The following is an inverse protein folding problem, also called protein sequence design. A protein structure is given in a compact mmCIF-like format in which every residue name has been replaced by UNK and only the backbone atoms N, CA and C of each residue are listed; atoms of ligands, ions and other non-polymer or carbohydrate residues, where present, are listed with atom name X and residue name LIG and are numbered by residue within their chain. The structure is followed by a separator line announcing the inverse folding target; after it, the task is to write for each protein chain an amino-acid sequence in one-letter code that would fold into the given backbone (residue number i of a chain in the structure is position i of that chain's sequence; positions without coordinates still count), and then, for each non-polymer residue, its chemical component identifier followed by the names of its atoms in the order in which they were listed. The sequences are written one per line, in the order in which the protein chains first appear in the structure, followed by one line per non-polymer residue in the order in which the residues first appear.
data_IF_767035898795
#
_entry.id   IF_767035898795
#
_cell.length_a   1.000
_cell.length_b   1.000
_cell.length_c   1.000
_cell.angle_alpha   90.00
_cell.angle_beta   90.00
_cell.angle_gamma   90.00
#
_symmetry.space_group_name_H-M   'P 1'
#
loop_
_entity.id
_entity.type
_entity.pdbx_description
1 polymer ?
#
# COMPACT_ATOMS: atom_id res chain seq x y z
N UNK A 1 -13.78 -17.72 -13.71
CA UNK A 1 -14.10 -16.94 -11.95
C UNK A 1 -14.88 -17.84 -11.45
N UNK A 2 -14.32 -17.97 -10.06
CA UNK A 2 -14.14 -19.31 -9.24
C UNK A 2 -16.14 -19.23 -8.69
N UNK A 3 -16.60 -19.64 -8.93
CA UNK A 3 -18.29 -19.14 -8.44
C UNK A 3 -18.61 -20.70 -7.61
N UNK A 4 -17.92 -21.17 -6.83
CA UNK A 4 -18.28 -22.26 -6.47
C UNK A 4 -18.40 -21.85 -4.25
N UNK A 5 -19.54 -22.29 -3.95
CA UNK A 5 -19.52 -22.76 -2.65
C UNK A 5 -18.72 -23.35 -1.63
N UNK A 6 -17.86 -24.32 -2.60
CA UNK A 6 -16.64 -25.22 -1.75
C UNK A 6 -15.34 -23.76 -1.36
N UNK A 7 -15.59 -24.09 0.07
CA UNK A 7 -14.32 -22.97 0.47
C UNK A 7 -12.91 -23.69 -0.02
N UNK A 8 -12.93 -25.13 0.32
CA UNK A 8 -11.42 -25.57 -0.01
C UNK A 8 -10.86 -25.84 -1.74
N UNK A 9 -12.13 -25.29 -2.40
CA UNK A 9 -11.68 -25.29 -3.48
C UNK A 9 -11.20 -23.43 -4.34
N UNK A 10 -11.83 -22.39 -3.44
CA UNK A 10 -11.71 -21.36 -3.51
C UNK A 10 -10.19 -20.93 -2.59
N UNK A 11 -9.65 -21.81 -1.58
CA UNK A 11 -8.94 -21.53 -1.29
C UNK A 11 -7.35 -21.93 -1.52
N UNK A 12 -7.54 -23.42 -2.60
CA UNK A 12 -6.52 -24.13 -3.35
C UNK A 12 -6.17 -23.29 -4.93
N UNK A 13 -7.47 -22.84 -5.57
CA UNK A 13 -7.52 -21.62 -6.27
C UNK A 13 -6.53 -20.51 -6.30
N UNK A 14 -6.50 -19.83 -4.84
CA UNK A 14 -6.06 -18.35 -4.09
C UNK A 14 -4.64 -19.15 -4.41
N UNK A 15 -4.20 -20.20 -3.60
CA UNK A 15 -2.77 -20.57 -3.52
C UNK A 15 -2.58 -20.48 -5.14
N UNK A 16 -3.04 -21.25 -6.00
CA UNK A 16 -2.33 -21.34 -7.31
C UNK A 16 -2.24 -20.26 -7.90
N UNK A 17 -2.79 -19.09 -7.56
CA UNK A 17 -2.86 -17.60 -7.95
C UNK A 17 -1.76 -16.76 -7.86
N UNK A 18 -1.82 -17.23 -6.15
CA UNK A 18 -1.00 -16.52 -5.64
C UNK A 18 0.73 -17.30 -5.78
N UNK A 19 1.00 -18.40 -6.09
CA UNK A 19 2.41 -19.28 -6.74
C UNK A 19 2.77 -18.37 -7.93
N UNK A 20 0.96 -18.61 -9.05
CA UNK A 20 1.26 -17.58 -10.73
C UNK A 20 2.22 -16.16 -9.89
N UNK A 21 1.51 -15.54 -9.57
CA UNK A 21 1.59 -14.06 -9.21
C UNK A 21 3.38 -14.07 -8.72
N UNK A 22 3.71 -14.82 -8.20
CA UNK A 22 5.16 -14.88 -7.45
C UNK A 22 5.93 -15.46 -8.91
N UNK A 23 5.74 -16.48 -9.68
CA UNK A 23 6.57 -16.99 -10.56
C UNK A 23 6.51 -16.52 -11.98
N UNK A 24 4.74 -16.59 -12.29
CA UNK A 24 4.89 -15.79 -13.63
C UNK A 24 4.07 -14.56 -13.53
N UNK A 25 4.17 -13.59 -13.03
CA UNK A 25 2.91 -12.68 -12.69
C UNK A 25 2.55 -11.84 -14.44
N UNK A 26 3.63 -11.84 -15.53
CA UNK A 26 3.25 -11.94 -16.69
C UNK A 26 1.65 -12.48 -17.20
N UNK A 27 1.35 -13.51 -17.32
CA UNK A 27 0.11 -14.18 -17.43
C UNK A 27 -0.76 -13.55 -17.18
N UNK A 28 -1.12 -12.21 -15.21
CA UNK A 28 -1.97 -11.68 -14.94
C UNK A 28 -2.57 -10.60 -15.80
N UNK A 29 -3.48 -10.48 -16.83
CA UNK A 29 -3.84 -9.28 -17.37
C UNK A 29 -4.05 -8.17 -16.40
N UNK A 30 -4.55 -7.08 -17.22
CA UNK A 30 -4.75 -5.46 -16.20
C UNK A 30 -6.19 -5.45 -15.96
N UNK A 31 -6.97 -6.80 -16.97
CA UNK A 31 -8.13 -6.77 -16.42
C UNK A 31 -8.94 -7.81 -15.26
N UNK A 32 -7.13 -8.49 -15.39
CA UNK A 32 -7.39 -9.70 -13.47
C UNK A 32 -6.97 -9.03 -12.67
N UNK A 33 -6.24 -8.43 -12.41
CA UNK A 33 -5.90 -6.96 -11.74
C UNK A 33 -6.98 -6.20 -11.16
N UNK A 34 -7.51 -5.35 -12.10
CA UNK A 34 -9.13 -4.68 -12.12
C UNK A 34 -9.74 -5.93 -10.78
N UNK A 35 -9.93 -6.72 -11.54
CA UNK A 35 -11.13 -7.85 -11.16
C UNK A 35 -10.42 -8.44 -10.00
N UNK A 36 -9.62 -8.32 -9.30
CA UNK A 36 -8.87 -8.55 -7.95
C UNK A 36 -9.05 -7.71 -6.84
N UNK A 37 -9.19 -6.21 -7.65
CA UNK A 37 -9.51 -5.25 -6.75
C UNK A 37 -10.57 -5.24 -6.42
N UNK A 38 -11.59 -5.27 -7.22
CA UNK A 38 -12.99 -5.57 -7.32
C UNK A 38 -13.60 -6.70 -6.21
N UNK A 39 -13.01 -7.94 -6.39
CA UNK A 39 -13.22 -8.73 -5.20
C UNK A 39 -12.65 -8.74 -3.53
N UNK A 40 -11.39 -7.90 -3.65
CA UNK A 40 -10.85 -7.51 -2.63
C UNK A 40 -11.52 -6.53 -1.55
N UNK A 41 -12.38 -5.53 -2.43
CA UNK A 41 -13.34 -4.64 -1.51
C UNK A 41 -14.81 -4.98 -1.70
N UNK A 42 -15.37 -6.45 -2.48
CA UNK A 42 -17.04 -6.91 -2.21
C UNK A 42 -16.53 -7.90 -1.04
N UNK A 43 -15.44 -8.35 -1.05
CA UNK A 43 -15.67 -10.09 -0.22
C UNK A 43 -14.48 -9.86 1.15
N UNK A 44 -14.92 -9.56 1.93
CA UNK A 44 -14.15 -9.37 3.57
C UNK A 44 -13.15 -10.62 3.44
N UNK A 45 -14.19 -11.73 3.51
CA UNK A 45 -13.54 -12.91 3.67
C UNK A 45 -12.18 -13.80 2.96
N UNK A 46 -12.43 -13.12 1.54
CA UNK A 46 -10.77 -13.31 1.03
C UNK A 46 -10.18 -12.36 0.49
N UNK A 47 -10.83 -10.80 1.23
CA UNK A 47 -9.85 -9.23 1.02
C UNK A 47 -7.93 -9.94 1.40
N UNK A 48 -7.38 -10.81 2.38
CA UNK A 48 -6.32 -11.00 3.22
C UNK A 48 -5.37 -11.60 1.83
N UNK A 49 -6.05 -12.66 1.49
CA UNK A 49 -5.55 -13.74 0.19
C UNK A 49 -5.71 -12.62 -1.21
N UNK A 50 -6.58 -12.14 -1.76
CA UNK A 50 -6.68 -11.15 -2.84
C UNK A 50 -5.84 -9.84 -2.27
N UNK A 51 -5.09 -9.46 -1.30
CA UNK A 51 -4.28 -8.20 -1.37
C UNK A 51 -2.40 -9.04 -1.25
N UNK A 52 -2.40 -10.13 -0.88
CA UNK A 52 -1.23 -11.13 -0.92
C UNK A 52 -0.91 -11.36 -2.68
N UNK A 53 -2.17 -11.43 -3.06
CA UNK A 53 -1.42 -11.19 -4.72
C UNK A 53 -1.22 -10.12 -5.15
N UNK A 54 -2.33 -9.39 -4.97
CA UNK A 54 -2.11 -7.86 -5.67
C UNK A 54 -0.61 -7.69 -5.01
N UNK A 55 -0.23 -7.60 -3.83
CA UNK A 55 1.20 -6.69 -3.16
C UNK A 55 2.19 -7.71 -4.22
N UNK A 56 2.28 -9.35 -4.93
CA UNK A 56 3.11 -9.47 -5.28
C UNK A 56 3.30 -9.22 -6.96
N UNK A 57 2.02 -8.96 -6.93
CA UNK A 57 1.56 -7.95 -8.61
C UNK A 57 2.54 -6.57 -8.77
N UNK A 58 2.04 -6.01 -7.99
CA UNK A 58 2.99 -4.61 -7.52
C UNK A 58 4.21 -4.91 -7.47
N UNK A 59 5.08 -5.67 -7.29
CA UNK A 59 6.61 -6.10 -7.27
C UNK A 59 7.06 -6.58 -8.29
N UNK A 60 6.42 -7.90 -8.91
CA UNK A 60 6.63 -7.69 -10.28
C UNK A 60 5.98 -7.53 -11.60
N UNK A 61 5.53 -6.75 -11.88
CA UNK A 61 4.50 -6.00 -12.81
C UNK A 61 3.98 -4.90 -12.17
N UNK A 62 4.47 -3.86 -11.78
CA UNK A 62 4.40 -3.24 -11.62
C UNK A 62 3.76 -1.75 -12.47
N UNK A 63 4.19 -1.75 -13.77
CA UNK A 63 3.77 -1.43 -14.54
C UNK A 63 2.00 -1.40 -14.97
N UNK A 64 1.58 -2.64 -14.58
CA UNK A 64 -0.03 -3.11 -15.08
C UNK A 64 -0.35 -2.69 -13.78
N UNK A 65 -0.28 -2.36 -12.66
CA UNK A 65 -0.75 -2.23 -11.30
C UNK A 65 -1.13 -0.48 -11.10
N UNK A 66 0.30 0.14 -11.86
CA UNK A 66 -0.38 1.64 -11.78
C UNK A 66 -1.36 2.52 -12.44
N UNK A 67 -1.77 1.42 -13.72
CA UNK A 67 -3.18 2.04 -14.57
C UNK A 67 -4.57 1.64 -13.51
N UNK A 68 -4.21 0.68 -12.16
CA UNK A 68 -5.27 1.09 -11.35
C UNK A 68 -5.15 1.44 -9.91
N UNK A 69 -4.06 2.65 -10.26
CA UNK A 69 -4.35 3.62 -9.00
C UNK A 69 -4.95 4.03 -8.38
N UNK A 70 -6.16 4.10 -9.06
CA UNK A 70 -7.42 4.80 -8.17
C UNK A 70 -8.24 4.09 -7.24
N UNK A 71 -8.08 2.45 -7.02
CA UNK A 71 -8.35 1.51 -6.54
C UNK A 71 -7.63 1.61 -5.45
N UNK A 72 -6.53 1.82 -5.05
CA UNK A 72 -5.58 2.13 -4.14
C UNK A 72 -5.73 3.63 -3.44
N UNK A 73 -6.01 4.94 -4.05
CA UNK A 73 -6.61 5.89 -3.37
C UNK A 73 -7.76 6.10 -2.67
N UNK A 74 -8.23 5.36 -3.03
CA UNK A 74 -9.88 5.64 -2.76
C UNK A 74 -9.98 4.59 -1.08
N UNK A 75 -9.66 5.46 -0.43
CA UNK A 75 -9.86 5.36 0.95
C UNK A 75 -10.76 4.73 1.55
N UNK A 76 -12.19 5.15 0.46
CA UNK A 76 -13.41 4.78 1.35
C UNK A 76 -13.91 3.43 1.38
N UNK A 77 -13.17 2.82 0.37
CA UNK A 77 -13.33 1.54 0.24
C UNK A 77 -12.47 0.21 0.88
N UNK A 78 -11.85 1.26 1.97
CA UNK A 78 -10.67 -0.32 2.87
C UNK A 78 -10.93 0.32 3.98
N UNK A 79 -11.09 -1.26 4.74
CA UNK A 79 -10.88 -1.30 6.49
C UNK A 79 -9.72 -0.65 6.62
N UNK A 80 -9.63 0.15 8.22
CA UNK A 80 -8.40 0.90 8.51
C UNK A 80 -6.98 0.08 8.54
N UNK A 81 -7.01 -1.23 9.01
CA UNK A 81 -6.43 -2.29 8.92
C UNK A 81 -5.22 -2.67 8.27
N UNK A 82 -6.66 -3.11 6.65
CA UNK A 82 -6.06 -3.12 5.68
C UNK A 82 -5.25 -2.16 4.57
N UNK A 83 -6.09 -1.34 4.61
CA UNK A 83 -5.92 0.27 4.23
C UNK A 83 -4.33 0.59 4.66
N UNK A 84 -4.29 0.41 6.03
CA UNK A 84 -2.71 1.15 6.88
C UNK A 84 -1.55 -0.14 5.96
N UNK A 85 -1.78 -2.08 5.96
CA UNK A 85 -1.07 -2.95 6.03
C UNK A 85 -0.45 -3.27 4.71
N UNK A 86 -1.68 -3.08 4.10
CA UNK A 86 -1.23 -4.07 2.37
C UNK A 86 -1.60 -2.47 1.19
N UNK A 87 -2.67 -1.71 1.52
CA UNK A 87 -3.07 -0.68 0.71
C UNK A 87 -1.70 0.17 0.51
N UNK A 88 -1.27 0.57 1.98
CA UNK A 88 0.10 1.35 2.03
C UNK A 88 1.82 0.55 1.76
N UNK A 89 1.89 -0.73 1.85
CA UNK A 89 2.55 -1.27 1.35
C UNK A 89 2.29 -1.37 -0.56
N UNK A 90 1.41 -1.65 -0.94
CA UNK A 90 1.25 -1.68 -2.82
C UNK A 90 1.48 -0.25 -2.59
N UNK A 91 1.05 0.89 -2.80
CA UNK A 91 1.37 2.47 -3.08
C UNK A 91 2.80 2.68 -2.61
N UNK A 92 3.48 2.78 -1.43
CA UNK A 92 4.95 2.50 -1.51
C UNK A 92 5.49 1.75 -2.56
N UNK A 93 5.62 0.58 -2.52
CA UNK A 93 6.12 -0.38 -3.73
C UNK A 93 5.84 0.02 -5.60
N UNK A 94 4.72 0.80 -5.72
CA UNK A 94 4.08 1.47 -6.67
C UNK A 94 4.80 2.95 -6.94
N UNK A 95 5.23 3.64 -5.82
CA UNK A 95 5.71 4.84 -5.67
C UNK A 95 7.11 4.77 -6.08
N UNK A 96 7.53 3.71 -5.43
CA UNK A 96 9.17 3.33 -5.61
C UNK A 96 9.84 3.13 -6.99
N UNK A 97 8.57 2.71 -7.61
CA UNK A 97 9.10 1.96 -9.24
C UNK A 97 8.89 2.83 -9.84
N UNK A 98 7.61 4.11 -10.11
CA UNK A 98 7.46 5.22 -10.65
C UNK A 98 7.13 6.64 -9.99
N UNK A 99 7.95 7.59 -10.46
CA UNK A 99 8.19 8.78 -9.71
C UNK A 99 6.97 9.63 -9.73
N UNK A 100 6.09 9.20 -10.76
CA UNK A 100 4.76 10.33 -11.06
C UNK A 100 3.76 10.34 -10.53
N UNK A 101 3.54 9.08 -9.80
CA UNK A 101 2.65 8.89 -8.56
C UNK A 101 2.74 8.84 -7.55
N UNK A 102 4.12 8.76 -6.82
CA UNK A 102 4.74 9.21 -5.44
C UNK A 102 3.84 10.12 -4.90
N UNK A 103 3.86 11.23 -5.67
CA UNK A 103 3.26 13.05 -5.27
C UNK A 103 2.08 12.25 -4.49
N UNK A 104 0.88 11.62 -5.22
CA UNK A 104 -0.37 11.37 -4.83
C UNK A 104 -0.42 10.33 -3.77
N UNK A 105 0.55 9.22 -3.73
CA UNK A 105 0.55 8.16 -2.87
C UNK A 105 0.94 9.11 -1.85
N UNK A 106 2.42 10.13 -1.05
CA UNK A 106 2.33 10.48 -0.20
C UNK A 106 1.01 11.50 0.41
N UNK A 107 -0.15 12.20 -0.40
CA UNK A 107 -0.87 13.23 0.53
C UNK A 107 -1.35 11.97 0.95
N UNK A 108 -2.12 10.91 -0.06
CA UNK A 108 -2.76 9.69 0.56
C UNK A 108 -2.21 9.18 2.21
N UNK A 109 -1.16 9.00 2.32
CA UNK A 109 -0.24 8.66 3.42
C UNK A 109 -0.58 9.52 4.72
N UNK A 110 -0.16 10.97 4.48
CA UNK A 110 -1.00 12.06 5.23
C UNK A 110 -2.15 12.34 5.58
N UNK A 111 -3.11 12.08 4.72
CA UNK A 111 -4.71 12.00 4.79
C UNK A 111 -4.76 10.79 6.26
N UNK A 112 -3.92 9.32 5.80
CA UNK A 112 -4.13 8.71 6.85
C UNK A 112 -3.89 9.15 8.21
N UNK A 113 -2.07 9.74 8.33
CA UNK A 113 -1.70 10.04 9.73
C UNK A 113 -2.53 11.07 10.41
N UNK A 114 -3.19 11.96 9.62
CA UNK A 114 -4.11 13.04 10.31
C UNK A 114 -5.04 12.27 11.01
N UNK A 115 -5.53 11.87 10.17
CA UNK A 115 -6.71 10.77 10.66
C UNK A 115 -6.27 9.82 12.01
N UNK A 116 -5.40 9.33 12.17
CA UNK A 116 -5.40 8.32 13.48
C UNK A 116 -4.06 8.37 14.08
N UNK A 117 -4.30 8.29 15.60
CA UNK A 117 -3.84 8.43 16.67
C UNK A 117 -3.19 6.93 17.08
N UNK A 118 -3.35 6.14 16.43
CA UNK A 118 -3.26 4.48 16.96
C UNK A 118 -1.30 4.17 16.17
N UNK A 119 -1.10 3.88 17.38
CA UNK A 119 0.34 3.29 16.88
C UNK A 119 1.18 2.57 16.07
N UNK A 120 0.05 1.24 16.02
CA UNK A 120 0.38 0.67 15.34
C UNK A 120 0.00 0.81 14.02
N UNK A 121 -1.01 1.76 13.44
CA UNK A 121 -0.86 2.14 11.87
C UNK A 121 -0.21 3.66 11.81
N UNK A 122 0.15 4.19 12.58
CA UNK A 122 1.23 5.47 12.26
C UNK A 122 2.56 5.17 12.16
N UNK A 123 3.31 4.17 12.87
CA UNK A 123 4.45 3.66 12.14
C UNK A 123 4.01 2.99 10.88
N UNK A 124 3.64 2.36 10.42
CA UNK A 124 3.87 2.00 9.09
C UNK A 124 3.87 2.72 7.89
N UNK A 125 3.14 3.87 8.16
CA UNK A 125 2.52 4.74 7.49
C UNK A 125 3.97 5.81 7.25
N UNK A 126 4.45 6.01 8.28
CA UNK A 126 6.09 6.92 8.82
C UNK A 126 6.98 6.02 7.65
N UNK A 127 6.95 4.75 8.21
CA UNK A 127 7.82 3.87 7.61
C UNK A 127 7.61 4.37 5.82
N UNK A 128 6.83 4.45 5.14
CA UNK A 128 6.24 4.40 4.07
C UNK A 128 6.93 5.78 3.15
N UNK A 129 6.77 6.84 4.71
CA UNK A 129 7.07 8.38 4.00
C UNK A 129 8.82 8.27 3.78
N UNK A 130 9.07 7.50 4.91
CA UNK A 130 11.16 7.67 5.30
C UNK A 130 11.99 6.81 3.91
N UNK A 131 10.90 5.78 3.42
CA UNK A 131 11.14 4.95 1.99
C UNK A 131 11.11 6.13 1.00
N UNK A 132 9.88 6.85 0.51
CA UNK A 132 9.99 7.67 -0.53
C UNK A 132 10.76 8.73 -0.16
N UNK A 133 10.88 9.42 0.81
CA UNK A 133 11.88 10.19 1.15
C UNK A 133 13.20 9.96 1.04
N UNK A 134 13.87 9.30 1.09
CA UNK A 134 15.08 8.76 0.66
C UNK A 134 15.27 7.88 -0.82
N UNK A 135 14.29 7.68 -1.61
CA UNK A 135 14.50 7.69 -2.79
C UNK A 135 14.26 8.93 -3.64
N UNK A 136 13.29 9.71 -3.21
CA UNK A 136 13.05 11.04 -3.93
C UNK A 136 13.14 12.57 -2.61
N UNK A 137 14.55 12.76 -2.72
CA UNK A 137 14.87 13.90 -1.90
C UNK A 137 13.65 14.91 -2.40
N UNK A 138 13.09 15.70 -1.25
CA UNK A 138 12.38 17.01 -1.54
C UNK A 138 10.72 16.66 -2.25
N UNK A 139 10.63 15.70 -2.08
CA UNK A 139 9.14 14.52 -2.12
C UNK A 139 8.49 15.35 -1.36
N UNK A 140 9.03 15.25 -0.04
CA UNK A 140 8.15 15.64 1.33
C UNK A 140 8.48 17.21 1.57
N UNK A 141 6.93 17.85 2.05
CA UNK A 141 7.32 19.16 2.49
C UNK A 141 7.59 19.10 3.76
N UNK A 142 8.66 19.81 4.68
CA UNK A 142 8.99 19.48 5.78
C UNK A 142 7.93 19.71 6.90
N UNK A 143 7.14 21.18 6.50
CA UNK A 143 5.99 21.97 7.00
C UNK A 143 4.78 20.77 7.35
N UNK A 144 4.26 20.22 6.35
CA UNK A 144 3.42 18.78 6.90
C UNK A 144 3.53 17.54 7.52
N UNK A 145 5.10 17.48 7.51
CA UNK A 145 5.46 16.31 8.55
C UNK A 145 5.47 16.94 10.31
N UNK A 146 6.19 18.06 10.37
CA UNK A 146 5.78 18.75 11.37
C UNK A 146 4.84 18.64 12.05
N UNK A 147 3.11 18.82 11.11
CA UNK A 147 2.18 19.25 11.65
C UNK A 147 1.14 17.95 11.93
N UNK A 148 2.12 16.84 11.90
CA UNK A 148 1.37 15.44 12.44
C UNK A 148 2.29 15.51 13.94
N UNK A 149 1.43 15.28 14.66
CA UNK A 149 1.56 15.62 16.37
C UNK A 149 1.17 13.97 16.91
N UNK A 150 2.12 13.50 17.25
CA UNK A 150 1.81 11.77 17.56
C UNK A 150 1.90 11.59 18.87
N UNK A 151 1.56 11.14 19.83
CA UNK A 151 1.52 10.98 21.42
C UNK A 151 2.34 9.84 21.55
N UNK A 152 2.41 9.24 21.12
CA UNK A 152 3.63 7.54 21.33
C UNK A 152 4.61 7.80 21.15
N UNK A 153 5.85 7.67 21.84
CA UNK A 153 7.35 7.77 21.90
C UNK A 153 7.66 7.65 21.01
N UNK A 154 7.74 5.73 20.12
CA UNK A 154 8.64 5.61 19.01
C UNK A 154 7.84 6.28 17.99
N UNK A 155 6.54 6.87 17.68
CA UNK A 155 5.99 7.36 16.39
C UNK A 155 6.78 9.23 16.56
N UNK A 156 6.78 9.27 17.93
CA UNK A 156 7.23 10.53 18.17
C UNK A 156 9.18 10.77 17.13
N UNK A 157 9.75 9.64 17.76
CA UNK A 157 11.30 9.06 17.08
C UNK A 157 10.93 8.76 15.85
N UNK A 158 9.93 7.67 15.48
CA UNK A 158 9.69 7.93 13.74
C UNK A 158 9.91 9.15 12.49
N UNK A 159 9.05 10.00 13.33
CA UNK A 159 8.85 11.23 12.89
C UNK A 159 10.10 12.18 12.92
N UNK A 160 10.91 11.69 13.53
CA UNK A 160 11.96 12.69 13.91
C UNK A 160 13.21 11.95 13.12
N UNK A 161 13.39 10.96 13.14
CA UNK A 161 14.09 10.19 12.41
C UNK A 161 13.72 11.31 10.24
N UNK A 162 12.37 10.96 9.98
CA UNK A 162 11.86 11.09 8.90
C UNK A 162 12.00 12.77 8.40
N UNK A 163 12.06 13.57 9.84
CA UNK A 163 12.50 14.66 9.64
C UNK A 163 13.76 15.48 9.44
N UNK A 164 15.05 14.45 9.89
CA UNK A 164 16.32 14.29 10.21
C UNK A 164 17.05 14.29 8.41
N UNK A 165 16.09 13.26 7.28
CA UNK A 165 16.34 12.85 6.36
C UNK A 165 15.80 13.87 5.57
N UNK A 166 14.92 14.50 5.69
CA UNK A 166 14.25 16.00 4.93
C UNK A 166 15.59 16.65 5.04
N UNK A 167 16.07 17.02 6.26
CA UNK A 167 16.96 17.85 6.44
C UNK A 167 18.59 17.57 5.95
N UNK A 168 18.50 15.89 5.34
CA UNK A 168 19.89 15.73 5.01
C UNK A 168 21.16 15.55 5.73
N UNK A 169 20.35 15.24 6.99
CA UNK A 169 21.21 14.86 8.66
C UNK A 169 21.88 13.45 8.54
N UNK A 170 21.08 12.85 7.76
CA UNK A 170 20.99 11.33 7.53
C UNK A 170 20.90 10.47 6.07
#
# INVERSE_FOLDING_TARGET
MIKSRDVNLVNSLAYLLQEVSKKQAKLITSEDIQMLFEKAQRNTNWQVCVLLILQELAKRCPEKMIDHISFLLDRSAWPSHVAVYFITDIMKTLALFQKDVASSIVDAIFLYLKSTQEKQEQLPLFSALDALCFKYPGLLNRQDVEAICPTDPDVVRQKHTLLNIIDGKT
#
